data_IF_842843987536
#
_entry.id   IF_842843987536
#
_cell.length_a   1.000
_cell.length_b   1.000
_cell.length_c   1.000
_cell.angle_alpha   90.00
_cell.angle_beta   90.00
_cell.angle_gamma   90.00
#
_symmetry.space_group_name_H-M   'P 1'
#
loop_
_entity.id
_entity.type
_entity.pdbx_description
1 polymer ?
#
# COMPACT_ATOMS: atom_id res chain seq x y z
N UNK A 1 -3.90 -0.44 -53.50
CA UNK A 1 -4.68 -1.45 -53.02
C UNK A 1 -4.51 -1.38 -51.46
N UNK A 2 -5.52 -0.54 -51.23
CA UNK A 2 -6.03 -0.77 -50.08
C UNK A 2 -7.05 -1.73 -49.17
N UNK A 3 -6.44 -2.36 -48.29
CA UNK A 3 -7.48 -3.90 -47.65
C UNK A 3 -8.56 -2.89 -46.77
N UNK A 4 -9.63 -3.50 -47.01
CA UNK A 4 -11.06 -4.04 -46.33
C UNK A 4 -11.02 -3.99 -45.31
N UNK A 5 -11.39 -2.45 -43.63
CA UNK A 5 -11.16 -2.51 -42.44
C UNK A 5 -12.59 -3.69 -42.48
N UNK A 6 -12.11 -4.87 -41.63
CA UNK A 6 -13.52 -6.18 -40.84
C UNK A 6 -14.04 -4.98 -40.17
N UNK A 7 -15.52 -4.72 -40.42
CA UNK A 7 -16.43 -4.62 -39.20
C UNK A 7 -16.72 -4.70 -38.02
N UNK A 8 -15.88 -4.40 -36.97
CA UNK A 8 -15.82 -5.17 -35.52
C UNK A 8 -17.77 -5.09 -35.36
N UNK A 9 -18.05 -6.06 -34.59
CA UNK A 9 -19.47 -6.16 -34.19
C UNK A 9 -18.97 -5.21 -32.84
N UNK A 10 -20.01 -4.49 -32.48
CA UNK A 10 -20.01 -4.53 -31.17
C UNK A 10 -20.95 -5.20 -30.65
N UNK A 11 -20.11 -6.17 -29.43
CA UNK A 11 -20.86 -6.70 -28.18
C UNK A 11 -21.30 -6.29 -27.38
N UNK A 12 -22.43 -6.90 -26.44
CA UNK A 12 -23.49 -6.20 -25.63
C UNK A 12 -22.84 -5.46 -24.89
N UNK A 13 -23.03 -4.41 -24.71
CA UNK A 13 -22.25 -3.43 -23.61
C UNK A 13 -23.29 -3.53 -22.42
N UNK A 14 -23.48 -4.91 -21.57
CA UNK A 14 -23.88 -4.77 -19.98
C UNK A 14 -23.29 -3.65 -19.29
N UNK A 15 -23.63 -2.77 -19.15
CA UNK A 15 -23.18 -2.25 -17.64
C UNK A 15 -22.95 -3.03 -16.55
N UNK A 16 -21.76 -3.93 -16.17
CA UNK A 16 -22.05 -4.33 -15.02
C UNK A 16 -21.56 -3.43 -13.92
N UNK A 17 -22.94 -2.30 -13.36
CA UNK A 17 -22.66 -1.13 -12.41
C UNK A 17 -22.24 -2.15 -10.90
N UNK A 18 -20.96 -2.01 -10.48
CA UNK A 18 -20.73 -2.36 -9.85
C UNK A 18 -21.16 -1.37 -8.44
N UNK A 19 -21.90 -2.51 -7.54
CA UNK A 19 -22.58 -1.76 -6.38
C UNK A 19 -21.35 -1.62 -5.31
N UNK A 20 -21.18 -0.11 -5.65
CA UNK A 20 -20.29 0.44 -4.00
C UNK A 20 -20.99 0.02 -3.26
N UNK A 21 -19.74 -1.00 -2.04
CA UNK A 21 -20.56 -1.42 -0.90
C UNK A 21 -20.66 -0.60 0.20
N UNK A 22 -21.75 0.04 0.28
CA UNK A 22 -22.37 0.99 1.50
C UNK A 22 -20.91 0.79 2.58
N UNK A 23 -20.07 2.19 2.92
CA UNK A 23 -18.75 1.69 3.81
C UNK A 23 -19.74 1.89 5.33
N UNK A 24 -20.57 1.40 5.97
CA UNK A 24 -20.94 1.06 7.10
C UNK A 24 -20.38 1.45 8.37
N UNK A 25 -19.82 2.47 8.34
CA UNK A 25 -19.25 3.36 9.88
C UNK A 25 -19.89 2.42 11.21
N UNK A 26 -18.94 1.44 11.70
CA UNK A 26 -19.35 0.53 13.21
C UNK A 26 -19.60 1.61 14.49
N UNK A 27 -20.97 1.55 14.46
CA UNK A 27 -21.31 2.39 15.91
C UNK A 27 -21.57 1.36 17.13
N UNK A 28 -20.53 1.61 17.90
CA UNK A 28 -20.36 1.42 19.39
C UNK A 28 -20.96 0.26 20.05
N UNK A 29 -20.46 -1.09 19.78
CA UNK A 29 -19.84 -2.44 20.57
C UNK A 29 -18.64 -2.98 19.48
N UNK A 30 -17.55 -2.72 19.41
CA UNK A 30 -16.83 -3.32 18.66
C UNK A 30 -16.37 -4.88 19.04
N UNK A 31 -17.01 -5.73 18.36
CA UNK A 31 -16.50 -7.29 18.13
C UNK A 31 -15.09 -7.14 17.96
N UNK A 32 -14.67 -8.51 18.14
CA UNK A 32 -13.01 -8.65 17.39
C UNK A 32 -12.82 -8.07 16.45
N UNK A 33 -13.55 -8.34 15.03
CA UNK A 33 -13.03 -7.90 14.40
C UNK A 33 -13.68 -5.90 14.24
N UNK A 34 -14.08 -5.12 15.02
CA UNK A 34 -14.33 -3.43 15.43
C UNK A 34 -12.84 -3.55 15.98
N UNK A 35 -12.72 -4.29 17.16
CA UNK A 35 -11.47 -3.64 17.96
C UNK A 35 -9.80 -3.79 17.11
N UNK A 36 -9.44 -4.96 16.18
CA UNK A 36 -8.67 -4.96 15.45
C UNK A 36 -8.73 -3.81 14.21
N UNK A 37 -9.97 -3.15 13.76
CA UNK A 37 -10.03 -2.15 13.16
C UNK A 37 -9.40 -0.88 13.36
N UNK A 38 -10.48 -0.60 15.15
CA UNK A 38 -9.55 0.42 15.77
C UNK A 38 -8.39 0.44 15.39
N UNK A 39 -7.74 -0.69 15.96
CA UNK A 39 -5.94 -0.50 16.26
C UNK A 39 -5.66 -0.39 14.94
N UNK A 40 -5.79 -0.92 14.02
CA UNK A 40 -5.65 -0.49 12.29
C UNK A 40 -6.07 0.63 12.11
N UNK A 41 -6.91 2.01 12.46
CA UNK A 41 -6.69 3.31 12.45
C UNK A 41 -5.57 4.11 12.92
N UNK A 42 -4.52 3.49 14.23
CA UNK A 42 -4.24 4.36 14.35
C UNK A 42 -2.39 3.63 14.10
N UNK A 43 -2.43 2.06 14.21
CA UNK A 43 -1.22 1.62 13.82
C UNK A 43 -0.61 2.37 12.00
N UNK A 44 0.38 2.50 11.47
CA UNK A 44 1.42 2.28 10.68
C UNK A 44 2.16 1.41 10.21
N UNK A 45 1.25 0.46 9.89
CA UNK A 45 2.00 -0.86 9.61
C UNK A 45 1.78 -1.14 7.99
N UNK A 46 2.73 -2.14 7.77
CA UNK A 46 2.82 -2.25 6.54
C UNK A 46 3.18 -3.56 6.12
N UNK A 47 2.73 -4.82 5.12
CA UNK A 47 1.84 -4.79 5.05
C UNK A 47 0.82 -4.76 6.33
N UNK A 48 -0.40 -4.47 5.55
CA UNK A 48 -1.55 -4.64 6.98
C UNK A 48 -1.43 -5.29 7.76
N UNK A 49 -1.33 -6.98 7.12
CA UNK A 49 -0.87 -8.20 8.04
C UNK A 49 -0.09 -8.08 8.85
N UNK A 50 1.17 -7.66 9.09
CA UNK A 50 1.91 -7.42 10.07
C UNK A 50 1.14 -6.73 11.37
N UNK A 51 -0.17 -6.15 11.70
CA UNK A 51 -0.69 -6.00 12.60
C UNK A 51 -0.41 -7.14 13.64
N UNK A 52 -0.38 -8.43 13.44
CA UNK A 52 -0.82 -9.75 14.21
C UNK A 52 0.59 -9.60 15.08
N UNK A 53 1.46 -9.23 14.36
CA UNK A 53 2.82 -9.56 15.50
C UNK A 53 3.47 -8.32 16.36
N UNK A 54 2.44 -7.43 16.58
CA UNK A 54 2.67 -6.42 17.01
C UNK A 54 2.25 -5.76 18.28
N UNK A 55 2.98 -5.84 19.69
CA UNK A 55 2.85 -5.68 20.57
C UNK A 55 1.20 -5.05 21.54
N UNK A 56 0.90 -4.61 21.02
CA UNK A 56 -0.24 -3.89 20.77
C UNK A 56 -1.34 -4.29 21.03
N UNK A 57 -1.52 -5.53 19.27
CA UNK A 57 -1.82 -6.70 18.98
C UNK A 57 -2.00 -7.59 20.53
N UNK A 58 -0.83 -7.75 20.74
CA UNK A 58 -0.56 -9.01 21.36
C UNK A 58 -1.01 -8.71 22.72
N UNK A 59 -0.61 -7.99 23.62
CA UNK A 59 -1.36 -7.58 24.94
C UNK A 59 -2.86 -7.82 25.42
N UNK A 60 -3.81 -7.39 24.40
CA UNK A 60 -5.11 -7.77 24.25
C UNK A 60 -5.76 -8.98 24.41
N UNK A 61 -5.70 -9.36 25.27
CA UNK A 61 -5.74 -10.91 24.91
C UNK A 61 -7.44 -11.46 24.42
N UNK A 62 -8.40 -10.52 24.10
CA UNK A 62 -9.29 -10.65 23.10
C UNK A 62 -8.90 -10.78 21.93
N UNK A 63 -8.55 -10.56 21.23
CA UNK A 63 -7.88 -10.48 19.80
C UNK A 63 -6.23 -10.58 19.86
N UNK A 64 -5.60 -11.18 20.57
CA UNK A 64 -4.32 -11.94 20.85
C UNK A 64 -4.29 -13.51 19.97
N UNK A 65 -5.44 -14.04 20.43
CA UNK A 65 -5.49 -15.74 19.99
C UNK A 65 -6.08 -15.61 18.15
N UNK A 66 -5.94 -14.68 17.62
CA UNK A 66 -6.54 -14.81 16.76
C UNK A 66 -5.29 -14.52 15.57
N UNK A 67 -5.41 -15.38 14.53
CA UNK A 67 -4.18 -15.18 13.17
C UNK A 67 -4.71 -14.68 12.61
N UNK A 68 -3.91 -14.24 11.06
CA UNK A 68 -4.30 -14.27 9.76
C UNK A 68 -5.44 -15.24 8.83
N UNK A 69 -5.44 -16.55 9.90
CA UNK A 69 -6.30 -17.57 8.94
C UNK A 69 -7.62 -16.92 9.58
N UNK A 70 -8.00 -16.31 11.05
CA UNK A 70 -9.33 -16.04 11.55
C UNK A 70 -10.11 -15.08 10.36
N UNK A 71 -11.18 -15.54 9.94
CA UNK A 71 -11.89 -14.48 9.38
C UNK A 71 -11.84 -13.39 9.90
N UNK A 72 -12.31 -12.65 11.38
CA UNK A 72 -12.52 -11.35 11.70
C UNK A 72 -11.48 -10.80 11.40
N UNK A 73 -9.97 -11.26 11.66
CA UNK A 73 -8.97 -10.32 10.98
C UNK A 73 -8.56 -10.08 9.33
N UNK A 74 -9.55 -11.31 8.69
CA UNK A 74 -9.04 -11.16 7.36
C UNK A 74 -10.42 -10.02 6.96
N UNK A 75 -11.27 -9.64 7.51
CA UNK A 75 -12.80 -9.00 7.18
C UNK A 75 -12.24 -7.60 8.01
N UNK A 76 -11.32 -7.36 8.80
CA UNK A 76 -10.83 -6.04 9.42
C UNK A 76 -9.81 -5.86 8.71
N UNK A 77 -8.94 -6.57 8.27
CA UNK A 77 -7.75 -5.76 7.41
C UNK A 77 -8.53 -5.77 5.87
N UNK A 78 -9.55 -6.39 5.52
CA UNK A 78 -10.09 -6.13 3.76
C UNK A 78 -11.00 -4.92 4.11
N UNK A 79 -11.60 -3.99 5.30
CA UNK A 79 -12.06 -2.93 5.29
C UNK A 79 -11.41 -1.66 5.69
N UNK A 80 -10.04 -2.12 6.40
CA UNK A 80 -9.27 -1.38 6.83
C UNK A 80 -8.51 -0.57 5.27
N UNK A 81 -8.45 -1.74 4.22
CA UNK A 81 -7.06 -1.67 3.09
C UNK A 81 -8.92 -1.05 2.29
N UNK A 82 -9.81 -1.07 2.23
CA UNK A 82 -10.90 -0.61 1.24
C UNK A 82 -10.62 1.35 1.78
N UNK A 83 -10.73 1.07 3.22
CA UNK A 83 -10.48 2.73 3.23
C UNK A 83 -9.28 3.29 2.78
N UNK A 84 -7.90 2.78 3.32
CA UNK A 84 -6.65 3.07 2.82
C UNK A 84 -6.50 3.28 1.16
N UNK A 85 -7.31 2.61 0.36
CA UNK A 85 -7.77 2.42 -0.84
C UNK A 85 -8.47 3.97 -1.76
N UNK A 86 -9.16 3.97 -0.43
CA UNK A 86 -9.83 5.68 -0.83
C UNK A 86 -8.82 7.10 -0.55
N UNK A 87 -7.81 6.53 0.23
CA UNK A 87 -7.11 7.61 0.87
C UNK A 87 -6.52 8.71 -0.36
N UNK A 88 -6.15 9.68 -0.22
CA UNK A 88 -5.26 10.95 -0.96
C UNK A 88 -4.27 10.95 -0.25
N UNK A 89 -2.91 11.59 -0.87
CA UNK A 89 -1.63 11.70 -0.42
C UNK A 89 -1.87 12.91 1.01
N UNK A 90 -3.49 13.39 0.64
CA UNK A 90 -3.20 14.68 1.90
C UNK A 90 -3.87 13.64 3.08
N UNK A 91 -4.52 12.67 2.86
CA UNK A 91 -5.20 11.74 3.94
C UNK A 91 -3.71 10.93 4.39
N UNK A 92 -2.83 10.17 4.10
CA UNK A 92 -1.47 10.13 4.50
C UNK A 92 -1.25 10.79 5.43
N UNK A 93 -0.88 12.31 4.47
CA UNK A 93 0.06 13.05 5.24
C UNK A 93 -0.84 13.29 6.82
N UNK A 94 -2.10 13.52 6.96
CA UNK A 94 -2.76 14.36 8.03
C UNK A 94 -3.05 12.73 9.31
N UNK A 95 -2.78 11.31 8.48
CA UNK A 95 -2.87 10.20 9.45
C UNK A 95 -1.57 10.32 10.08
N UNK A 96 -0.57 10.54 9.48
CA UNK A 96 0.94 10.77 10.04
C UNK A 96 1.29 11.71 10.95
N UNK A 97 0.12 12.77 10.73
CA UNK A 97 0.74 13.70 11.64
C UNK A 97 -0.14 13.55 12.58
N UNK A 98 -1.11 13.11 12.99
CA UNK A 98 -1.61 12.91 14.34
C UNK A 98 -0.51 12.36 15.21
N UNK A 99 -1.51 12.94 16.61
CA UNK A 99 -0.73 12.56 17.74
C UNK A 99 -0.50 11.07 18.27
N UNK A 100 -1.83 10.52 18.11
CA UNK A 100 -2.37 9.30 18.34
C UNK A 100 -1.99 8.13 17.54
N UNK A 101 -1.19 8.47 16.23
CA UNK A 101 -0.66 7.55 15.08
C UNK A 101 0.76 7.00 15.84
N UNK A 102 0.86 5.29 16.05
CA UNK A 102 1.99 4.61 16.47
C UNK A 102 2.80 4.55 15.07
N UNK A 103 4.03 5.20 14.94
CA UNK A 103 5.11 4.98 13.61
C UNK A 103 5.74 3.53 13.88
N UNK A 104 5.28 2.63 12.97
CA UNK A 104 5.71 1.12 13.32
C UNK A 104 6.57 0.39 11.98
N UNK A 105 6.07 0.85 10.84
CA UNK A 105 6.04 -0.09 9.39
C UNK A 105 6.71 -0.87 9.63
N UNK A 106 7.74 -1.13 9.42
CA UNK A 106 8.78 -2.70 9.72
C UNK A 106 9.22 -2.77 10.88
N UNK A 107 9.18 -1.83 11.71
CA UNK A 107 10.06 -2.08 13.15
C UNK A 107 9.22 -2.72 13.99
N UNK A 108 9.34 -4.05 14.63
CA UNK A 108 8.22 -4.74 15.42
C UNK A 108 8.21 -4.12 16.69
N UNK A 109 8.25 -3.22 17.14
CA UNK A 109 8.67 -2.86 18.12
C UNK A 109 9.04 -1.11 18.23
N UNK A 110 7.88 -0.27 18.81
CA UNK A 110 8.59 1.06 18.60
C UNK A 110 10.13 1.47 19.87
N UNK A 111 9.97 0.52 20.38
CA UNK A 111 11.80 0.84 21.49
C UNK A 111 12.81 0.68 20.68
N UNK A 112 12.65 -0.13 19.47
CA UNK A 112 13.76 -0.49 18.51
C UNK A 112 13.24 0.68 17.08
N UNK A 113 12.48 1.60 17.47
CA UNK A 113 12.29 2.58 16.13
C UNK A 113 13.60 3.07 16.05
N UNK A 114 14.27 3.97 16.90
CA UNK A 114 15.52 4.80 16.78
C UNK A 114 16.88 4.30 16.74
N UNK A 115 16.51 2.39 16.91
CA UNK A 115 17.38 1.88 16.96
C UNK A 115 17.65 1.25 15.12
N UNK A 116 16.50 0.92 14.44
CA UNK A 116 16.20 0.47 12.96
C UNK A 116 16.20 1.26 12.33
N UNK A 117 15.80 2.69 12.34
CA UNK A 117 15.71 3.91 11.32
C UNK A 117 16.42 4.97 11.90
N UNK A 118 16.72 5.51 10.83
CA UNK A 118 17.39 6.98 10.71
C UNK A 118 16.43 8.30 11.24
N UNK A 119 16.73 8.96 11.45
CA UNK A 119 16.18 10.26 11.83
C UNK A 119 15.66 10.62 10.40
N UNK A 120 14.62 11.28 10.90
CA UNK A 120 13.40 12.33 9.04
C UNK A 120 15.01 12.80 8.76
N UNK A 121 15.44 13.81 9.27
CA UNK A 121 16.65 14.46 8.70
C UNK A 121 17.65 13.98 7.99
N UNK A 122 18.25 12.64 8.71
CA UNK A 122 19.20 11.57 7.91
C UNK A 122 18.49 11.50 6.73
N UNK A 123 17.42 10.24 7.03
CA UNK A 123 16.67 10.13 6.06
C UNK A 123 16.76 10.63 4.73
N UNK A 124 16.22 11.69 4.84
CA UNK A 124 15.84 12.51 3.63
C UNK A 124 17.33 13.08 3.08
N UNK A 125 18.40 13.16 3.86
CA UNK A 125 19.49 12.95 3.05
C UNK A 125 19.95 12.40 2.34
N UNK A 126 19.94 10.96 2.79
CA UNK A 126 20.35 9.98 2.31
C UNK A 126 19.64 9.32 0.97
N UNK A 127 18.26 10.06 0.71
CA UNK A 127 17.49 10.33 -0.36
C UNK A 127 17.59 10.46 -1.77
N UNK A 128 18.53 11.64 -0.84
CA UNK A 128 18.31 13.30 -2.00
C UNK A 128 19.71 12.78 -2.30
N UNK A 129 20.69 12.57 -1.74
CA UNK A 129 21.96 12.05 -2.34
C UNK A 129 21.80 10.85 -3.46
N UNK A 130 21.16 9.77 -3.21
CA UNK A 130 20.72 8.60 -3.50
C UNK A 130 19.96 9.25 -5.43
N UNK A 131 18.92 9.85 -4.85
CA UNK A 131 18.16 10.21 -6.05
C UNK A 131 19.06 10.98 -6.75
N UNK A 132 19.83 12.31 -6.79
CA UNK A 132 20.95 13.07 -7.25
C UNK A 132 21.70 12.17 -8.35
N UNK A 133 22.42 11.40 -7.10
CA UNK A 133 23.31 10.41 -8.01
C UNK A 133 23.22 9.98 -8.67
N UNK A 134 22.21 9.29 -9.20
CA UNK A 134 20.95 8.24 -9.95
C UNK A 134 20.63 8.84 -11.14
N UNK A 135 20.10 10.28 -10.79
CA UNK A 135 18.94 10.87 -12.12
C UNK A 135 19.59 12.25 -12.37
N UNK A 136 20.53 12.89 -11.63
CA UNK A 136 21.16 14.42 -11.56
C UNK A 136 20.37 15.42 -12.30
N UNK A 137 20.43 15.52 -13.54
CA UNK A 137 19.53 16.61 -14.09
C UNK A 137 18.14 16.33 -14.34
N UNK A 138 17.87 14.76 -14.75
CA UNK A 138 16.01 14.21 -14.74
C UNK A 138 15.30 14.17 -13.75
N UNK A 139 16.23 14.49 -12.44
CA UNK A 139 15.34 13.98 -11.00
C UNK A 139 14.13 14.79 -11.06
N UNK A 140 14.28 16.44 -11.17
CA UNK A 140 12.44 16.94 -11.44
C UNK A 140 11.76 16.53 -12.12
N UNK A 141 12.16 15.74 -13.29
CA UNK A 141 11.40 14.87 -13.99
C UNK A 141 10.77 13.63 -13.65
N UNK A 142 11.27 12.84 -12.95
CA UNK A 142 11.83 11.46 -12.10
C UNK A 142 10.62 11.55 -11.04
N UNK A 143 10.87 13.07 -10.32
CA UNK A 143 10.20 13.36 -8.83
C UNK A 143 8.18 14.02 -9.71
N UNK A 144 8.15 14.26 -10.60
CA UNK A 144 6.85 14.70 -11.00
C UNK A 144 5.91 13.39 -12.14
N UNK A 145 7.08 12.53 -12.50
CA UNK A 145 6.39 11.09 -13.33
C UNK A 145 5.92 10.29 -11.90
N UNK A 146 6.96 10.37 -11.25
CA UNK A 146 6.47 9.27 -9.72
C UNK A 146 4.90 9.74 -9.35
N UNK A 147 5.14 11.07 -8.66
CA UNK A 147 3.69 11.55 -8.06
C UNK A 147 2.72 11.73 -9.23
N UNK A 148 2.75 11.83 -10.43
CA UNK A 148 1.87 11.28 -11.37
C UNK A 148 1.07 9.88 -11.43
N UNK A 149 2.46 8.64 -11.09
CA UNK A 149 1.94 7.53 -11.45
C UNK A 149 1.35 7.18 -9.69
N UNK A 150 1.55 7.63 -8.48
CA UNK A 150 1.22 7.69 -7.43
C UNK A 150 -0.32 8.26 -7.51
N UNK A 151 -0.37 9.20 -8.02
CA UNK A 151 -1.91 9.94 -7.79
C UNK A 151 -3.03 9.37 -8.78
N UNK A 152 -2.25 8.52 -9.57
CA UNK A 152 -3.06 7.99 -10.76
C UNK A 152 -3.84 9.43 -11.64
N UNK A 153 -2.65 10.53 -11.78
CA UNK A 153 -3.47 12.06 -12.11
C UNK A 153 -3.59 11.75 -13.95
N UNK A 154 -2.70 10.83 -14.54
CA UNK A 154 -2.46 10.79 -16.43
C UNK A 154 -3.30 8.82 -16.55
N UNK A 155 -4.00 9.45 -17.14
CA UNK A 155 -4.91 8.19 -17.51
C UNK A 155 -3.61 7.11 -18.75
N UNK A 156 -3.82 5.51 -18.09
CA UNK A 156 -2.81 4.71 -18.85
C UNK A 156 -1.77 4.70 -18.58
N UNK A 157 -1.13 5.86 -17.33
CA UNK A 157 0.57 5.82 -16.88
C UNK A 157 0.48 5.93 -15.57
N UNK A 158 -0.05 4.61 -14.95
CA UNK A 158 -0.20 3.78 -13.66
C UNK A 158 1.10 3.06 -13.45
N UNK A 159 1.90 2.95 -14.35
CA UNK A 159 3.30 1.69 -14.11
C UNK A 159 4.15 2.71 -14.11
N UNK A 160 5.32 2.26 -13.38
CA UNK A 160 6.76 3.05 -13.70
C UNK A 160 7.67 1.83 -13.81
N UNK A 161 8.38 1.45 -14.75
CA UNK A 161 9.48 0.50 -15.46
C UNK A 161 11.05 1.53 -14.48
N UNK A 162 11.95 0.84 -13.67
CA UNK A 162 12.78 1.17 -13.16
C UNK A 162 13.72 -0.02 -13.53
N UNK A 163 15.16 0.47 -14.39
CA UNK A 163 15.89 -0.23 -14.97
C UNK A 163 17.36 0.61 -14.11
N UNK A 164 17.65 -0.26 -13.23
CA UNK A 164 19.20 -0.17 -12.87
C UNK A 164 20.39 -1.50 -12.71
N UNK A 165 21.71 -1.42 -12.67
CA UNK A 165 22.24 -2.70 -12.22
C UNK A 165 21.60 -2.80 -11.05
N UNK A 166 22.34 -4.17 -10.69
CA UNK A 166 21.88 -4.89 -9.25
C UNK A 166 22.64 -3.67 -8.16
N UNK A 167 22.33 -3.56 -7.06
CA UNK A 167 22.49 -2.99 -5.82
C UNK A 167 22.45 -1.43 -5.98
N UNK A 168 21.93 -1.05 -7.19
CA UNK A 168 21.80 0.51 -7.41
C UNK A 168 20.94 1.02 -6.57
N UNK A 169 20.52 0.70 -5.34
CA UNK A 169 19.68 1.30 -4.35
C UNK A 169 18.17 1.78 -5.04
N UNK A 170 17.37 0.84 -5.29
CA UNK A 170 16.22 0.55 -6.31
C UNK A 170 15.11 0.09 -5.15
N UNK A 171 15.02 -1.34 -4.81
CA UNK A 171 14.60 -1.41 -3.40
C UNK A 171 14.57 -0.66 -2.09
N UNK A 172 15.84 -0.24 -1.52
CA UNK A 172 15.89 0.98 -0.74
C UNK A 172 15.12 2.04 -1.16
N UNK A 173 15.08 2.92 -1.89
CA UNK A 173 14.14 4.06 -2.22
C UNK A 173 12.64 3.22 -2.24
N UNK A 174 12.32 2.17 -3.17
CA UNK A 174 10.97 2.13 -3.16
C UNK A 174 10.61 0.96 -2.60
N UNK A 175 11.01 0.54 -1.32
CA UNK A 175 10.75 -0.16 -0.01
C UNK A 175 9.94 0.83 0.99
N UNK A 176 10.62 2.63 1.37
CA UNK A 176 10.59 3.46 1.82
C UNK A 176 8.93 4.25 0.99
N UNK A 177 8.82 4.12 -0.24
CA UNK A 177 7.61 4.59 -0.78
C UNK A 177 6.43 3.57 -0.85
N UNK A 178 6.71 2.25 -0.44
CA UNK A 178 5.62 1.50 -0.74
C UNK A 178 5.28 1.85 1.05
N UNK A 179 6.07 1.45 1.88
CA UNK A 179 5.29 1.42 2.86
C UNK A 179 4.92 2.58 3.73
N UNK A 180 5.29 3.68 2.70
CA UNK A 180 4.05 4.91 3.14
C UNK A 180 2.73 5.22 2.66
N UNK A 181 2.57 4.18 2.10
CA UNK A 181 1.13 3.58 1.71
C UNK A 181 0.12 2.57 2.33
N UNK A 182 1.32 2.05 2.87
CA UNK A 182 0.65 1.29 4.35
C UNK A 182 -0.30 -0.17 3.54
N UNK A 183 -1.14 -0.08 2.55
CA UNK A 183 -1.83 -1.07 1.72
C UNK A 183 -1.33 -1.42 0.03
N UNK A 184 -0.12 -1.82 0.33
CA UNK A 184 0.99 -1.82 -1.07
C UNK A 184 0.36 -3.61 -1.45
N UNK A 185 0.08 -3.68 -2.43
CA UNK A 185 0.40 -5.46 -3.08
C UNK A 185 2.08 -5.07 -3.68
N UNK A 186 2.97 -6.59 -3.02
CA UNK A 186 3.83 -6.85 -3.63
C UNK A 186 3.26 -8.49 -4.82
N UNK A 187 3.88 -8.65 -6.09
CA UNK A 187 3.74 -9.22 -6.70
C UNK A 187 5.03 -9.78 -6.18
N UNK A 188 5.16 -11.23 -5.88
CA UNK A 188 6.46 -12.09 -6.17
C UNK A 188 6.45 -12.30 -7.43
N UNK A 189 7.61 -13.12 -7.80
CA UNK A 189 8.14 -14.00 -9.00
C UNK A 189 7.11 -14.74 -9.16
N UNK A 190 6.33 -14.50 -10.69
CA UNK A 190 5.09 -15.58 -11.29
C UNK A 190 5.64 -16.96 -11.45
N UNK A 191 5.25 -17.50 -10.34
CA UNK A 191 5.61 -19.09 -11.04
C UNK A 191 4.94 -19.99 -12.56
N UNK A 192 5.19 -20.47 -12.55
CA UNK A 192 4.90 -21.13 -13.91
C UNK A 192 3.79 -21.93 -13.44
N UNK A 193 3.58 -22.67 -12.13
CA UNK A 193 2.87 -23.60 -11.11
C UNK A 193 1.64 -22.51 -10.52
N UNK A 194 1.66 -21.15 -10.76
CA UNK A 194 0.42 -20.47 -10.63
C UNK A 194 -0.69 -19.85 -11.94
N UNK A 195 -1.65 -20.46 -11.24
CA UNK A 195 -2.53 -20.33 -12.70
C UNK A 195 -3.34 -19.11 -13.06
N UNK A 196 -3.28 -18.38 -11.84
CA UNK A 196 -2.98 -16.66 -12.26
C UNK A 196 -1.89 -15.91 -10.89
N UNK A 197 -1.44 -14.98 -11.62
CA UNK A 197 -0.23 -14.62 -11.44
C UNK A 197 -0.64 -13.41 -10.48
N UNK A 198 -2.29 -12.93 -10.27
CA UNK A 198 -2.81 -11.55 -10.16
C UNK A 198 -3.43 -11.83 -8.83
N UNK A 199 -3.65 -12.99 -8.25
CA UNK A 199 -4.34 -13.43 -7.43
C UNK A 199 -3.98 -12.85 -5.83
N UNK A 200 -2.38 -13.14 -5.82
CA UNK A 200 -1.87 -12.10 -4.39
C UNK A 200 -2.35 -10.49 -4.27
N UNK A 201 -2.65 -10.00 -5.15
CA UNK A 201 -2.84 -8.58 -5.57
C UNK A 201 -4.59 -7.94 -5.27
N UNK A 202 -5.93 -8.97 -5.12
CA UNK A 202 -6.57 -8.38 -4.99
C UNK A 202 -6.57 -7.64 -3.40
N UNK A 203 -7.83 -6.64 -3.84
CA UNK A 203 -7.85 -5.69 -2.75
C UNK A 203 -6.40 -4.78 -1.96
N UNK A 204 -5.44 -5.51 -3.25
CA UNK A 204 -4.82 -4.20 -1.99
C UNK A 204 -3.62 -2.90 -3.70
N UNK A 205 -3.12 -1.59 -2.80
CA UNK A 205 -3.00 -0.58 -3.81
C UNK A 205 -1.75 -1.10 -4.87
N UNK A 206 -2.34 -1.27 -5.98
CA UNK A 206 -1.25 -1.63 -7.18
C UNK A 206 -1.77 -0.27 -7.97
N UNK A 207 -1.40 0.10 -8.66
CA UNK A 207 -1.38 1.88 -9.44
C UNK A 207 -2.55 1.29 -10.16
N UNK A 208 -3.48 2.57 -9.54
CA UNK A 208 -5.15 2.23 -10.17
C UNK A 208 -5.11 2.39 -11.75
#
# INVERSE_FOLDING_TARGET
MFGERGHISEGPRDFISRKRRNIALPTRRLGITGQITDLLTRVSVCPLSEVVFLPEYLIWSEIASKRLDSKEVKDALDLRGAVINTWTIHNFRDFYARENTVLVWSARSNDLLYNTYYTHEESLNIVRELLTFQLRDSLNYFKQSLLNILECSVPKLNCICIVSPPSAGKNFYFDGVRDYFLNTGQMCNPNKTNHVAYQDCYNKMLGK
#
